data_IF_020369928152
#
_entry.id   IF_020369928152
#
_cell.length_a   1.000
_cell.length_b   1.000
_cell.length_c   1.000
_cell.angle_alpha   90.00
_cell.angle_beta   90.00
_cell.angle_gamma   90.00
#
_symmetry.space_group_name_H-M   'P 1'
#
loop_
_entity.id
_entity.type
_entity.pdbx_description
1 polymer ?
#
# COMPACT_ATOMS: atom_id res chain seq x y z
N UNK A 1 3.17 -3.70 25.44
CA UNK A 1 3.67 -3.11 24.91
C UNK A 1 5.55 -3.08 24.44
N UNK A 2 6.55 -3.52 25.25
CA UNK A 2 7.49 -3.80 24.85
C UNK A 2 8.11 -4.80 24.71
N UNK A 3 6.87 -5.98 24.13
CA UNK A 3 7.12 -6.85 23.15
C UNK A 3 6.81 -6.53 21.83
N UNK A 4 6.01 -5.72 20.90
CA UNK A 4 5.64 -4.93 20.04
C UNK A 4 6.68 -4.24 19.29
N UNK A 5 7.85 -3.29 20.06
CA UNK A 5 8.79 -3.14 19.27
C UNK A 5 9.67 -4.21 18.85
N UNK A 6 9.77 -4.85 19.63
CA UNK A 6 11.35 -6.32 19.09
C UNK A 6 10.12 -6.95 18.25
N UNK A 7 8.96 -6.99 18.00
CA UNK A 7 8.13 -8.27 16.97
C UNK A 7 8.33 -7.18 15.86
N UNK A 8 8.25 -5.55 15.97
CA UNK A 8 8.24 -4.52 14.79
C UNK A 8 9.47 -4.68 14.04
N UNK A 9 11.02 -4.84 15.35
CA UNK A 9 11.77 -4.92 14.52
C UNK A 9 12.44 -6.12 13.84
N UNK A 10 12.21 -7.26 14.39
CA UNK A 10 12.16 -8.65 13.38
C UNK A 10 11.71 -8.68 11.99
N UNK A 11 10.10 -8.38 11.82
CA UNK A 11 9.54 -8.09 11.10
C UNK A 11 9.92 -6.99 9.93
N UNK A 12 10.62 -5.91 10.33
CA UNK A 12 11.16 -5.17 9.12
C UNK A 12 12.69 -5.26 9.29
N UNK A 13 12.85 -6.47 9.38
CA UNK A 13 14.97 -7.04 9.06
C UNK A 13 14.63 -7.46 7.81
N UNK A 14 16.10 -7.25 7.23
CA UNK A 14 16.22 -7.73 6.05
C UNK A 14 16.80 -9.47 5.97
N UNK A 15 16.94 -10.30 7.38
CA UNK A 15 16.85 -11.83 7.88
C UNK A 15 15.43 -11.87 7.50
N UNK A 16 14.74 -11.35 8.13
CA UNK A 16 13.10 -11.79 8.05
C UNK A 16 12.24 -11.70 6.46
N UNK A 17 12.76 -10.30 5.69
CA UNK A 17 12.30 -10.57 4.02
C UNK A 17 13.20 -11.75 3.51
N UNK A 18 14.19 -11.94 4.20
CA UNK A 18 14.78 -12.71 3.05
C UNK A 18 14.40 -14.40 3.48
N UNK A 19 13.96 -14.16 4.40
CA UNK A 19 13.22 -15.49 5.26
C UNK A 19 11.76 -15.64 4.22
N UNK A 20 10.74 -15.12 4.53
CA UNK A 20 9.39 -15.32 3.75
C UNK A 20 9.66 -15.04 2.07
N UNK A 21 10.76 -14.07 1.66
CA UNK A 21 10.93 -14.85 0.55
C UNK A 21 10.96 -16.56 -0.24
N UNK A 22 12.28 -17.04 0.84
CA UNK A 22 12.67 -18.35 0.32
C UNK A 22 11.35 -18.94 1.06
N UNK A 23 10.41 -18.84 1.80
CA UNK A 23 9.26 -19.41 2.14
C UNK A 23 8.11 -19.31 0.86
N UNK A 24 7.70 -18.17 0.65
CA UNK A 24 7.01 -17.86 -0.83
C UNK A 24 7.46 -18.61 -2.03
N UNK A 25 8.87 -18.79 -2.20
CA UNK A 25 9.42 -19.66 -3.53
C UNK A 25 8.86 -20.79 -3.59
N UNK A 26 9.17 -21.52 -2.24
CA UNK A 26 9.37 -23.13 -1.65
C UNK A 26 7.62 -23.39 -1.67
N UNK A 27 6.63 -22.07 -1.09
CA UNK A 27 5.13 -22.70 -1.78
C UNK A 27 4.91 -22.64 -2.64
N UNK A 28 5.34 -21.44 -4.05
CA UNK A 28 4.69 -21.55 -5.02
C UNK A 28 5.46 -22.80 -5.55
N UNK A 29 6.67 -23.48 -5.55
CA UNK A 29 7.14 -24.55 -5.98
C UNK A 29 5.80 -25.89 -5.96
N UNK A 30 5.99 -25.88 -4.08
CA UNK A 30 4.81 -27.21 -4.06
C UNK A 30 3.53 -26.66 -4.88
N UNK A 31 3.22 -25.98 -4.89
CA UNK A 31 2.12 -25.19 -5.59
C UNK A 31 1.77 -25.76 -7.24
N UNK A 32 2.91 -25.44 -7.69
CA UNK A 32 3.56 -25.85 -9.08
C UNK A 32 3.22 -27.33 -9.27
N UNK A 33 4.17 -27.93 -8.24
CA UNK A 33 4.28 -30.06 -8.33
C UNK A 33 2.82 -30.03 -8.52
N UNK A 34 2.27 -30.11 -7.45
CA UNK A 34 0.71 -30.44 -6.85
C UNK A 34 -0.23 -30.11 -7.98
N UNK A 35 -0.17 -29.03 -8.70
CA UNK A 35 -0.84 -28.52 -10.01
C UNK A 35 -2.06 -27.85 -9.14
N UNK A 36 -1.61 -26.84 -8.11
CA UNK A 36 -2.84 -25.86 -7.54
C UNK A 36 -2.40 -25.02 -8.10
N UNK A 37 -3.50 -23.93 -8.78
CA UNK A 37 -2.84 -22.38 -9.39
C UNK A 37 -2.75 -21.44 -8.13
N UNK A 38 -3.96 -21.33 -7.09
CA UNK A 38 -3.56 -20.78 -5.68
C UNK A 38 -3.64 -21.28 -4.67
N UNK A 39 -2.63 -20.57 -3.63
CA UNK A 39 -3.04 -20.96 -2.53
C UNK A 39 -4.52 -20.79 -1.67
N UNK A 40 -5.29 -19.92 -1.91
CA UNK A 40 -6.24 -20.05 -1.28
C UNK A 40 -7.67 -21.11 -1.82
N UNK A 41 -7.26 -21.57 -2.95
CA UNK A 41 -7.89 -23.22 -3.33
C UNK A 41 -7.94 -24.15 -2.32
N UNK A 42 -7.02 -24.09 -1.25
CA UNK A 42 -6.35 -25.19 -0.48
C UNK A 42 -7.73 -25.01 0.53
N UNK A 43 -7.81 -26.15 1.23
CA UNK A 43 -8.42 -26.26 2.66
C UNK A 43 -7.27 -25.95 3.69
N UNK A 44 -8.10 -25.22 4.83
CA UNK A 44 -6.75 -24.78 6.30
C UNK A 44 -6.13 -25.95 6.67
N UNK A 45 -6.40 -27.06 5.92
CA UNK A 45 -5.45 -28.24 6.77
C UNK A 45 -4.69 -28.36 5.31
N UNK A 46 -4.76 -28.57 4.18
CA UNK A 46 -4.27 -28.49 3.20
C UNK A 46 -2.99 -27.70 3.01
N UNK A 47 -3.24 -25.94 3.35
CA UNK A 47 -2.84 -25.09 3.99
C UNK A 47 -1.33 -24.94 4.88
N UNK A 48 -1.65 -25.96 5.94
CA UNK A 48 -1.06 -25.97 6.96
C UNK A 48 0.10 -26.87 6.64
N UNK A 49 -0.08 -27.95 5.52
CA UNK A 49 0.65 -29.43 5.29
C UNK A 49 1.63 -28.54 4.01
N UNK A 50 1.10 -27.90 3.34
CA UNK A 50 2.23 -27.24 2.46
C UNK A 50 2.97 -26.19 3.02
N UNK A 51 2.94 -25.25 4.22
CA UNK A 51 3.59 -24.30 4.60
C UNK A 51 4.79 -24.80 5.45
N UNK A 52 3.86 -26.11 5.92
CA UNK A 52 5.17 -26.65 6.94
C UNK A 52 5.76 -27.67 5.85
N UNK A 53 5.82 -28.01 4.85
CA UNK A 53 6.45 -28.76 3.69
C UNK A 53 7.53 -28.08 3.30
N UNK A 54 7.29 -26.82 2.98
CA UNK A 54 8.05 -25.71 2.35
C UNK A 54 9.42 -24.85 3.58
N UNK A 55 8.54 -25.13 4.84
CA UNK A 55 9.10 -24.56 5.97
C UNK A 55 10.72 -25.47 6.02
N UNK A 56 10.17 -26.89 6.39
CA UNK A 56 10.85 -27.98 6.44
C UNK A 56 12.07 -28.06 5.28
N UNK A 57 11.65 -28.01 4.07
CA UNK A 57 12.19 -27.78 2.78
C UNK A 57 13.56 -26.55 2.71
N UNK A 58 13.11 -25.17 3.35
CA UNK A 58 14.38 -24.23 3.54
C UNK A 58 14.80 -23.84 4.88
N UNK A 59 14.53 -24.76 5.95
CA UNK A 59 15.37 -25.14 7.17
C UNK A 59 16.59 -24.97 7.60
N UNK A 60 17.47 -26.12 5.98
CA UNK A 60 18.97 -25.81 5.63
C UNK A 60 19.46 -24.60 5.36
N UNK A 61 18.62 -23.77 4.69
CA UNK A 61 18.96 -22.67 3.90
C UNK A 61 19.74 -21.40 5.10
N UNK A 62 20.27 -20.31 4.60
CA UNK A 62 20.81 -19.46 5.09
C UNK A 62 20.06 -18.34 5.50
N UNK A 63 19.09 -18.03 4.64
CA UNK A 63 18.01 -16.95 5.56
C UNK A 63 17.29 -17.68 6.79
N UNK A 64 17.06 -18.89 6.76
CA UNK A 64 16.71 -19.55 8.16
C UNK A 64 17.36 -19.42 9.04
N UNK A 65 18.82 -19.74 8.84
CA UNK A 65 19.87 -19.65 9.82
C UNK A 65 19.86 -17.79 10.61
N UNK A 66 19.66 -17.01 9.71
CA UNK A 66 20.45 -16.15 9.99
C UNK A 66 19.05 -15.10 10.47
N UNK A 67 17.51 -15.86 10.38
CA UNK A 67 16.19 -15.18 10.88
C UNK A 67 16.45 -15.56 12.49
N UNK A 68 17.13 -17.01 12.36
CA UNK A 68 16.67 -17.62 13.64
C UNK A 68 17.54 -16.80 14.46
N UNK A 69 18.52 -16.60 14.27
CA UNK A 69 20.20 -16.31 14.76
C UNK A 69 19.79 -14.51 15.49
N UNK A 70 18.83 -14.21 14.63
CA UNK A 70 18.66 -12.51 14.67
C UNK A 70 17.92 -12.54 15.80
N UNK A 71 16.44 -13.42 16.07
CA UNK A 71 15.35 -13.79 16.71
C UNK A 71 15.97 -13.78 18.42
N UNK A 72 17.16 -15.39 18.21
CA UNK A 72 17.83 -15.35 19.55
C UNK A 72 18.51 -14.28 20.04
N UNK A 73 19.36 -13.78 19.21
CA UNK A 73 20.00 -12.38 19.85
C UNK A 73 19.31 -11.34 20.28
N UNK A 74 17.88 -10.86 19.84
CA UNK A 74 17.01 -10.42 19.86
C UNK A 74 16.38 -10.34 21.54
N UNK A 75 16.12 -12.13 21.32
CA UNK A 75 15.38 -12.27 22.93
C UNK A 75 16.77 -12.07 23.76
N UNK A 76 17.42 -12.67 23.93
CA UNK A 76 18.69 -12.83 24.48
C UNK A 76 19.25 -11.55 25.19
N UNK A 77 19.24 -10.13 24.13
CA UNK A 77 19.60 -8.68 24.50
C UNK A 77 18.16 -8.38 25.61
N UNK A 78 17.24 -8.75 24.90
CA UNK A 78 15.81 -8.57 25.50
C UNK A 78 15.74 -9.06 27.13
N UNK A 79 15.80 -9.96 26.96
CA UNK A 79 16.28 -11.04 28.76
C UNK A 79 17.33 -10.50 29.51
N UNK A 80 18.75 -9.99 28.73
CA UNK A 80 19.65 -9.47 29.28
C UNK A 80 19.41 -8.29 30.19
N UNK A 81 18.38 -7.61 29.08
CA UNK A 81 18.41 -5.87 29.59
C UNK A 81 17.49 -6.14 30.71
N UNK A 82 15.92 -6.88 30.49
CA UNK A 82 15.09 -7.30 31.75
C UNK A 82 16.24 -7.63 33.46
N UNK A 83 16.84 -8.17 33.40
CA UNK A 83 17.80 -8.76 34.07
C UNK A 83 18.16 -7.63 34.60
N UNK A 84 19.37 -6.73 33.93
CA UNK A 84 19.76 -5.91 34.25
C UNK A 84 19.17 -4.19 35.10
N UNK A 85 17.51 -4.61 34.56
CA UNK A 85 17.13 -3.19 35.01
C UNK A 85 16.47 -4.11 36.59
N UNK A 86 15.92 -5.53 36.70
CA UNK A 86 15.72 -5.99 37.89
C UNK A 86 16.66 -5.75 38.80
N UNK A 87 17.79 -5.92 38.53
CA UNK A 87 19.09 -6.13 39.50
C UNK A 87 19.10 -5.08 40.19
N UNK A 88 19.23 -3.68 39.36
CA UNK A 88 19.20 -2.48 39.73
C UNK A 88 18.32 -1.90 40.51
N UNK A 89 17.18 -2.32 40.65
CA UNK A 89 15.86 -2.22 41.71
C UNK A 89 15.58 -3.10 42.53
N UNK A 90 16.45 -3.98 42.57
CA UNK A 90 15.66 -5.12 44.19
C UNK A 90 16.93 -5.12 44.58
N UNK A 91 17.34 -4.88 45.88
CA UNK A 91 18.64 -5.61 46.57
C UNK A 91 18.38 -6.75 46.72
N UNK A 92 17.96 -7.60 46.31
CA UNK A 92 17.91 -9.23 46.62
C UNK A 92 19.52 -9.93 45.87
N UNK A 93 19.66 -10.85 46.80
CA UNK A 93 21.01 -11.73 46.82
C UNK A 93 21.19 -12.31 45.30
N UNK A 94 20.60 -12.41 44.99
CA UNK A 94 20.27 -13.56 43.62
C UNK A 94 21.06 -13.03 42.59
N UNK A 95 21.89 -14.31 42.31
CA UNK A 95 22.94 -14.26 41.00
C UNK A 95 22.27 -13.17 39.47
N UNK A 96 22.74 -12.81 38.68
CA UNK A 96 22.25 -12.68 37.19
C UNK A 96 21.55 -13.68 36.58
N UNK A 97 22.52 -14.92 36.80
CA UNK A 97 21.83 -16.31 36.31
C UNK A 97 20.59 -16.65 36.43
N UNK A 98 20.48 -16.68 38.27
CA UNK A 98 19.36 -17.32 38.23
C UNK A 98 18.27 -16.27 38.39
N UNK A 99 18.31 -15.27 38.27
CA UNK A 99 17.24 -14.24 37.29
C UNK A 99 16.66 -14.75 35.96
N UNK A 100 17.99 -14.43 35.07
CA UNK A 100 17.85 -14.96 33.82
C UNK A 100 17.63 -16.24 33.60
N UNK A 101 17.49 -17.67 34.68
CA UNK A 101 16.93 -18.74 34.32
C UNK A 101 15.64 -18.85 34.88
N UNK A 102 14.79 -17.91 35.76
CA UNK A 102 13.91 -17.89 36.16
C UNK A 102 12.77 -16.97 35.08
N UNK A 103 13.33 -15.77 34.29
CA UNK A 103 12.28 -15.24 32.97
C UNK A 103 12.45 -16.02 32.07
N UNK A 104 13.25 -17.16 31.75
CA UNK A 104 13.05 -17.90 30.56
C UNK A 104 12.08 -19.38 31.46
N UNK A 105 12.20 -19.81 32.30
CA UNK A 105 11.28 -20.45 32.79
C UNK A 105 9.97 -19.90 32.80
N UNK A 106 9.74 -18.71 33.06
CA UNK A 106 8.43 -17.93 33.25
C UNK A 106 7.94 -17.98 31.68
N UNK A 107 8.89 -17.67 30.80
CA UNK A 107 8.60 -17.27 28.84
C UNK A 107 8.25 -18.68 29.01
N UNK A 108 8.93 -19.92 28.94
CA UNK A 108 8.37 -21.40 28.58
C UNK A 108 6.88 -21.66 29.44
N UNK A 109 6.88 -21.56 30.27
CA UNK A 109 5.86 -21.75 31.19
C UNK A 109 4.07 -20.79 30.34
N UNK A 110 4.82 -19.42 30.36
CA UNK A 110 3.45 -18.78 29.38
C UNK A 110 3.33 -19.36 27.65
N UNK A 111 4.54 -19.90 27.28
CA UNK A 111 4.41 -20.23 26.14
C UNK A 111 3.39 -21.19 25.98
N UNK A 112 3.47 -22.61 26.65
CA UNK A 112 3.00 -23.76 27.02
C UNK A 112 1.18 -23.33 27.56
N UNK A 113 1.21 -22.49 28.00
CA UNK A 113 -0.40 -21.74 28.78
C UNK A 113 -0.83 -21.43 27.39
N UNK A 114 -0.10 -20.40 26.54
CA UNK A 114 -1.36 -19.93 25.26
C UNK A 114 -1.09 -21.11 24.20
N UNK A 115 -0.03 -22.01 24.36
CA UNK A 115 -0.22 -22.97 23.28
C UNK A 115 -0.80 -24.30 23.22
N UNK A 116 -1.74 -24.76 24.26
CA UNK A 116 -1.78 -26.04 24.85
C UNK A 116 -1.24 -27.26 23.79
N UNK A 117 -1.82 -27.08 22.61
CA UNK A 117 -1.41 -28.15 21.65
C UNK A 117 -0.08 -28.61 21.61
N UNK A 118 0.90 -27.98 21.91
CA UNK A 118 2.41 -27.76 21.86
C UNK A 118 2.65 -29.00 23.03
N UNK A 119 1.51 -29.03 23.87
CA UNK A 119 2.23 -30.45 25.07
C UNK A 119 3.20 -31.50 24.51
N UNK A 120 2.61 -32.06 22.72
CA UNK A 120 3.40 -33.25 22.60
C UNK A 120 5.50 -32.63 22.68
N UNK A 121 5.68 -31.51 22.05
CA UNK A 121 6.56 -30.93 22.01
C UNK A 121 7.53 -31.56 23.23
N UNK A 122 6.59 -30.89 23.85
CA UNK A 122 7.76 -30.77 25.57
C UNK A 122 8.25 -32.52 25.88
N UNK A 123 7.79 -33.59 24.84
CA UNK A 123 7.83 -34.91 25.33
C UNK A 123 9.74 -35.14 25.31
N UNK A 124 9.98 -34.36 24.11
CA UNK A 124 11.59 -34.31 24.29
C UNK A 124 12.36 -34.19 25.71
N UNK A 125 11.07 -33.37 26.58
CA UNK A 125 11.84 -32.63 27.80
C UNK A 125 11.59 -34.15 28.66
N UNK A 126 10.71 -34.69 28.58
CA UNK A 126 10.65 -35.72 29.52
C UNK A 126 12.10 -36.45 30.10
N UNK A 127 12.74 -36.68 29.40
CA UNK A 127 14.18 -37.32 29.54
C UNK A 127 15.22 -36.14 30.49
N UNK A 128 14.86 -35.30 30.86
CA UNK A 128 15.73 -33.73 30.48
C UNK A 128 15.57 -33.55 32.23
N UNK A 129 15.94 -33.06 33.49
CA UNK A 129 15.51 -32.22 34.61
C UNK A 129 14.69 -31.16 34.47
N UNK A 130 13.79 -31.48 34.11
CA UNK A 130 12.62 -30.25 34.01
C UNK A 130 12.53 -29.37 35.19
N UNK A 131 12.66 -27.89 35.47
CA UNK A 131 12.58 -27.81 37.00
C UNK A 131 11.22 -28.12 37.00
N UNK A 132 11.03 -27.43 38.36
CA UNK A 132 9.87 -28.36 39.28
C UNK A 132 8.66 -27.40 38.74
N UNK A 133 8.87 -26.11 38.37
CA UNK A 133 7.68 -25.44 37.80
C UNK A 133 7.17 -25.38 36.76
N UNK A 134 7.91 -25.86 35.44
CA UNK A 134 7.72 -26.18 34.39
C UNK A 134 7.32 -27.89 33.94
N UNK A 135 7.58 -28.83 34.91
CA UNK A 135 7.39 -30.25 35.22
C UNK A 135 5.68 -29.93 35.63
N UNK A 136 5.34 -28.70 36.72
CA UNK A 136 4.03 -28.91 37.12
C UNK A 136 3.14 -28.48 36.35
N UNK A 137 3.59 -27.98 35.33
CA UNK A 137 2.72 -27.12 33.90
C UNK A 137 2.43 -27.91 32.94
N UNK A 138 3.35 -28.46 32.80
CA UNK A 138 3.68 -29.99 31.76
C UNK A 138 2.76 -31.11 32.64
N UNK A 139 2.79 -31.38 33.26
CA UNK A 139 2.09 -32.62 34.18
C UNK A 139 0.34 -31.91 33.85
N UNK A 140 -0.02 -30.69 34.78
CA UNK A 140 -1.34 -30.45 34.54
C UNK A 140 -1.83 -30.09 33.25
N UNK A 141 -0.98 -29.92 32.32
CA UNK A 141 -1.45 -30.04 30.68
C UNK A 141 -1.18 -30.86 29.91
N UNK A 142 -1.05 -32.08 30.88
CA UNK A 142 -0.77 -33.55 30.36
C UNK A 142 -2.68 -34.22 30.97
N UNK A 143 -2.66 -33.99 32.20
CA UNK A 143 -3.86 -34.58 32.86
C UNK A 143 -4.78 -33.82 32.76
N UNK A 144 -5.04 -32.48 32.42
CA UNK A 144 -5.73 -31.92 31.89
C UNK A 144 -6.46 -32.89 30.84
N UNK A 145 -6.34 -33.53 29.90
CA UNK A 145 -6.83 -34.47 29.01
C UNK A 145 -7.54 -35.87 30.00
N UNK A 146 -8.91 -36.04 29.81
CA UNK A 146 -10.00 -36.83 30.96
C UNK A 146 -9.73 -38.24 30.43
N UNK A 147 -8.91 -38.61 29.45
CA UNK A 147 -8.54 -39.89 28.99
C UNK A 147 -7.36 -40.22 29.40
N UNK A 148 -6.27 -40.05 29.39
CA UNK A 148 -5.18 -39.94 29.66
C UNK A 148 -4.71 -39.79 31.48
N UNK A 149 -5.56 -38.73 31.83
CA UNK A 149 -5.51 -38.90 33.58
C UNK A 149 -6.41 -39.95 33.96
N UNK A 150 -7.67 -40.63 33.49
CA UNK A 150 -8.09 -41.85 33.91
C UNK A 150 -7.05 -42.92 33.86
N UNK A 151 -5.80 -43.01 32.51
CA UNK A 151 -5.69 -43.61 32.22
C UNK A 151 -4.35 -44.15 33.40
N UNK A 152 -3.98 -42.71 33.59
CA UNK A 152 -2.54 -42.45 34.84
C UNK A 152 -3.25 -43.02 35.95
N UNK A 153 -4.62 -42.25 36.60
CA UNK A 153 -5.20 -43.10 38.04
C UNK A 153 -5.04 -44.32 37.71
N UNK A 154 -5.73 -45.18 36.58
CA UNK A 154 -5.79 -46.54 36.45
C UNK A 154 -4.67 -47.07 36.48
N UNK A 155 -3.27 -46.56 35.95
CA UNK A 155 -2.31 -47.10 36.53
C UNK A 155 -1.63 -47.23 37.71
N UNK A 156 -1.78 -45.82 38.14
CA UNK A 156 -1.19 -45.29 39.41
C UNK A 156 -1.97 -46.43 40.79
N UNK A 157 -3.43 -46.72 40.52
CA UNK A 157 -4.03 -47.57 41.30
C UNK A 157 -3.75 -49.15 41.17
N UNK A 158 -3.56 -49.35 39.82
CA UNK A 158 -3.16 -51.23 39.60
C UNK A 158 -1.74 -50.96 40.00
N UNK A 159 -0.77 -50.00 40.15
CA UNK A 159 0.34 -50.06 40.59
C UNK A 159 0.82 -49.85 42.24
N UNK A 160 0.22 -50.59 42.78
CA UNK A 160 0.29 -50.57 44.13
C UNK A 160 1.67 -50.89 44.59
N UNK A 161 2.40 -51.42 43.45
CA UNK A 161 4.08 -51.47 43.59
C UNK A 161 4.24 -49.89 43.67
N UNK A 162 4.20 -49.07 44.62
CA UNK A 162 4.85 -47.51 45.46
C UNK A 162 6.61 -48.47 45.30
N UNK A 163 7.47 -47.98 44.93
CA UNK A 163 8.83 -47.89 45.26
C UNK A 163 10.11 -48.97 44.54
N UNK A 164 9.07 -49.80 43.98
CA UNK A 164 10.61 -51.28 43.95
C UNK A 164 11.14 -50.72 42.55
N UNK A 165 10.49 -50.17 41.29
CA UNK A 165 10.92 -49.86 40.10
C UNK A 165 12.05 -48.34 39.85
N UNK A 166 11.31 -47.28 40.92
CA UNK A 166 12.03 -46.15 41.37
C UNK A 166 13.51 -46.59 42.42
N UNK A 167 13.40 -47.32 43.50
CA UNK A 167 14.51 -47.60 44.26
C UNK A 167 15.50 -48.11 43.32
N UNK A 168 15.10 -49.24 42.38
CA UNK A 168 15.90 -49.58 41.27
C UNK A 168 17.00 -49.03 40.67
N UNK A 169 16.39 -47.95 40.16
CA UNK A 169 16.49 -46.83 39.28
C UNK A 169 17.35 -46.07 39.77
N UNK A 170 16.87 -45.22 41.20
CA UNK A 170 17.91 -44.56 42.18
C UNK A 170 19.44 -45.44 42.86
N UNK A 171 19.37 -46.55 42.95
CA UNK A 171 20.22 -47.88 43.57
C UNK A 171 21.39 -47.72 42.35
N UNK A 172 20.41 -47.94 40.65
CA UNK A 172 21.75 -48.06 39.70
C UNK A 172 22.46 -47.06 39.68
N UNK A 173 21.37 -45.65 39.76
CA UNK A 173 22.21 -44.06 39.32
C UNK A 173 23.63 -44.25 40.58
N UNK A 174 23.48 -44.82 41.40
CA UNK A 174 24.00 -44.17 42.70
C UNK A 174 25.33 -45.17 42.42
N UNK A 175 24.84 -46.45 42.13
CA UNK A 175 26.12 -47.50 41.57
C UNK A 175 26.87 -46.97 40.41
N UNK A 176 26.30 -46.46 39.43
CA UNK A 176 26.78 -45.85 38.21
C UNK A 176 27.58 -44.74 38.72
N UNK A 177 27.12 -43.70 39.18
CA UNK A 177 27.78 -42.69 39.44
C UNK A 177 29.00 -42.91 40.94
N UNK A 178 29.03 -43.86 41.39
CA UNK A 178 30.53 -44.52 42.35
C UNK A 178 31.16 -45.69 41.34
N UNK A 179 31.02 -46.25 40.95
CA UNK A 179 31.76 -47.25 40.24
C UNK A 179 32.39 -46.59 38.49
N UNK A 180 31.76 -45.75 38.18
CA UNK A 180 32.05 -45.43 36.29
C UNK A 180 33.16 -44.42 36.53
N UNK A 181 34.84 -44.89 36.47
CA UNK A 181 35.68 -43.89 36.53
C UNK A 181 35.43 -42.47 35.59
N UNK A 182 34.40 -42.49 34.64
CA UNK A 182 33.67 -41.33 34.08
C UNK A 182 33.29 -40.44 34.88
N UNK A 183 32.68 -40.42 36.12
CA UNK A 183 32.05 -39.85 36.85
C UNK A 183 32.70 -39.25 38.01
N UNK A 184 33.99 -39.97 38.33
CA UNK A 184 34.62 -39.60 39.49
C UNK A 184 34.69 -38.16 39.93
N UNK A 185 34.81 -37.00 38.70
CA UNK A 185 35.29 -35.68 38.65
C UNK A 185 33.50 -34.67 39.06
N UNK A 186 32.58 -35.53 39.60
CA UNK A 186 31.32 -35.42 39.77
C UNK A 186 31.44 -35.55 41.58
N UNK A 187 31.98 -36.08 41.75
CA UNK A 187 32.04 -36.79 43.30
C UNK A 187 32.80 -36.53 43.87
N UNK A 188 33.79 -35.54 43.44
CA UNK A 188 34.72 -34.72 44.08
C UNK A 188 34.54 -33.42 44.08
N UNK A 189 33.86 -32.95 43.52
CA UNK A 189 33.12 -31.28 42.83
C UNK A 189 32.11 -31.27 44.60
N UNK A 190 32.29 -31.33 45.84
CA UNK A 190 32.28 -31.24 46.37
C UNK A 190 32.70 -29.36 46.81
N UNK A 191 33.36 -28.67 46.02
CA UNK A 191 33.94 -27.21 46.64
C UNK A 191 33.90 -26.23 46.25
N UNK A 192 33.80 -26.42 44.78
CA UNK A 192 33.53 -25.11 44.15
C UNK A 192 32.40 -24.99 43.21
N UNK A 193 31.87 -23.69 43.08
CA UNK A 193 30.69 -23.33 42.90
C UNK A 193 29.50 -23.90 41.64
N UNK A 194 28.98 -24.51 42.76
CA UNK A 194 28.25 -25.63 41.52
C UNK A 194 27.02 -24.47 40.81
N UNK A 195 26.99 -23.34 40.67
CA UNK A 195 26.28 -22.66 39.42
C UNK A 195 26.65 -22.68 38.48
N UNK A 196 28.09 -22.83 37.96
CA UNK A 196 28.47 -22.15 36.80
C UNK A 196 28.72 -23.71 35.50
N UNK A 197 28.73 -24.93 36.24
CA UNK A 197 28.56 -26.37 35.42
C UNK A 197 27.58 -26.52 35.40
N UNK A 198 25.96 -25.89 36.28
CA UNK A 198 24.72 -26.39 35.82
C UNK A 198 24.03 -25.19 35.05
N UNK A 199 24.73 -23.56 34.82
CA UNK A 199 24.27 -22.67 34.31
C UNK A 199 24.77 -22.67 32.85
N UNK A 200 25.94 -23.61 32.50
CA UNK A 200 26.53 -24.13 31.07
C UNK A 200 25.51 -25.46 30.39
N UNK A 201 25.67 -25.91 31.29
CA UNK A 201 24.75 -27.14 31.04
C UNK A 201 22.82 -26.74 31.04
N UNK A 202 22.38 -26.15 31.47
CA UNK A 202 21.22 -25.40 31.43
C UNK A 202 20.98 -24.08 29.67
N UNK A 203 22.15 -24.20 29.96
CA UNK A 203 22.29 -22.85 28.62
C UNK A 203 22.42 -23.41 27.54
N UNK A 204 22.89 -24.64 27.41
CA UNK A 204 23.10 -25.80 26.62
C UNK A 204 22.00 -26.37 26.23
N UNK A 205 20.49 -26.81 27.17
CA UNK A 205 19.56 -27.66 27.32
C UNK A 205 18.58 -26.69 26.89
N UNK A 206 18.43 -25.32 27.44
CA UNK A 206 17.90 -23.98 26.74
C UNK A 206 18.51 -23.47 25.36
N UNK A 207 19.20 -23.90 25.16
CA UNK A 207 19.57 -23.17 23.51
C UNK A 207 19.05 -24.38 22.78
N UNK A 208 18.94 -25.66 22.25
CA UNK A 208 18.93 -26.92 21.95
C UNK A 208 16.88 -26.94 22.41
N UNK A 209 16.04 -26.46 23.36
CA UNK A 209 15.31 -26.19 23.74
C UNK A 209 14.49 -25.23 23.00
N UNK A 210 15.61 -23.77 22.84
CA UNK A 210 14.97 -22.68 22.11
C UNK A 210 15.13 -22.83 20.92
N UNK A 211 16.18 -23.81 20.19
CA UNK A 211 15.93 -24.04 19.29
C UNK A 211 14.59 -24.76 18.70
N UNK A 212 14.39 -25.95 19.57
CA UNK A 212 13.17 -26.85 19.08
C UNK A 212 11.41 -25.91 19.43
N UNK A 213 11.85 -25.05 20.25
CA UNK A 213 10.64 -24.02 20.57
C UNK A 213 10.47 -22.86 19.90
N UNK A 214 11.92 -22.38 18.93
CA UNK A 214 11.55 -21.31 18.17
C UNK A 214 11.63 -21.93 16.16
N UNK A 215 12.69 -22.68 16.48
CA UNK A 215 12.58 -23.07 14.75
C UNK A 215 11.52 -23.98 14.55
N UNK A 216 10.96 -24.94 15.47
CA UNK A 216 9.78 -25.56 14.79
C UNK A 216 8.54 -24.60 14.88
N UNK A 217 8.24 -23.28 15.29
CA UNK A 217 7.87 -22.28 15.71
C UNK A 217 7.33 -21.00 15.27
N UNK A 218 7.93 -20.68 14.14
CA UNK A 218 6.92 -19.79 13.32
C UNK A 218 5.96 -20.34 13.17
N UNK A 219 4.76 -20.31 14.00
CA UNK A 219 3.22 -20.72 14.32
C UNK A 219 3.01 -20.27 12.89
N UNK A 220 2.14 -21.71 12.30
CA UNK A 220 1.47 -22.15 11.32
C UNK A 220 0.86 -20.96 10.70
N UNK A 221 0.17 -20.77 12.13
CA UNK A 221 -0.94 -19.55 12.19
C UNK A 221 -0.35 -18.33 11.71
N UNK A 222 0.77 -17.74 12.30
CA UNK A 222 1.51 -16.73 12.55
C UNK A 222 2.18 -16.53 10.37
N UNK A 223 2.60 -17.34 10.01
CA UNK A 223 2.82 -17.09 8.64
C UNK A 223 1.68 -17.43 7.61
N UNK A 224 0.89 -17.98 7.94
CA UNK A 224 -0.44 -17.87 7.12
C UNK A 224 -1.40 -16.27 7.37
N UNK A 225 -1.08 -15.63 8.31
CA UNK A 225 -1.27 -14.39 8.22
C UNK A 225 -0.03 -13.07 8.29
N UNK A 226 1.01 -13.47 8.31
CA UNK A 226 1.69 -12.55 7.00
C UNK A 226 1.47 -12.83 5.87
N UNK A 227 1.52 -14.30 4.83
CA UNK A 227 0.96 -14.50 3.64
C UNK A 227 -0.32 -14.00 3.67
N UNK A 228 -1.22 -14.45 4.03
CA UNK A 228 -2.83 -13.44 4.29
C UNK A 228 -2.85 -12.01 4.08
N UNK A 229 -1.67 -11.42 4.40
CA UNK A 229 -1.40 -9.95 4.79
C UNK A 229 -0.70 -9.31 3.55
N UNK A 230 0.58 -10.22 3.07
CA UNK A 230 1.11 -9.75 1.93
C UNK A 230 0.31 -10.52 0.61
N UNK A 231 -0.23 -11.40 0.58
CA UNK A 231 -1.32 -11.28 -0.82
C UNK A 231 -2.14 -10.24 -1.00
N UNK A 232 -2.73 -9.39 0.44
CA UNK A 232 -3.85 -8.63 0.58
C UNK A 232 -2.94 -7.48 0.22
N UNK A 233 -1.98 -7.09 0.23
CA UNK A 233 -1.00 -6.10 -0.43
C UNK A 233 -0.90 -6.11 -1.65
N UNK A 234 -0.16 -7.03 -2.48
CA UNK A 234 -0.40 -7.18 -3.59
C UNK A 234 -1.08 -6.98 -4.57
N UNK A 235 -2.56 -7.94 -3.96
CA UNK A 235 -4.26 -7.37 -4.65
C UNK A 235 -4.34 -5.84 -5.08
N UNK A 236 -3.93 -5.34 -3.66
CA UNK A 236 -4.12 -3.99 -3.60
C UNK A 236 -3.22 -3.09 -4.63
N UNK A 237 -1.85 -3.38 -4.57
CA UNK A 237 -0.97 -2.74 -5.60
C UNK A 237 -1.15 -2.84 -6.95
N UNK A 238 -1.89 -4.25 -7.20
CA UNK A 238 -1.94 -4.63 -8.43
C UNK A 238 -3.28 -3.84 -8.94
N UNK A 239 -4.69 -3.68 -7.97
CA UNK A 239 -5.59 -2.71 -8.21
C UNK A 239 -5.02 -0.91 -8.81
N UNK A 240 -4.32 -1.09 -7.89
CA UNK A 240 -3.93 0.58 -8.15
C UNK A 240 -3.59 0.93 -9.31
N UNK A 241 -2.42 -0.20 -9.75
CA UNK A 241 -1.45 -0.20 -11.25
C UNK A 241 -2.89 -0.42 -12.43
N UNK A 242 -4.08 -0.96 -12.13
CA UNK A 242 -4.54 -1.00 -13.16
C UNK A 242 -5.82 -0.26 -13.02
N UNK A 243 -5.97 0.97 -12.09
CA UNK A 243 -6.40 1.89 -11.82
C UNK A 243 -5.87 2.94 -12.89
N UNK A 244 -4.75 3.13 -12.40
CA UNK A 244 -3.44 3.63 -13.31
C UNK A 244 -3.36 3.67 -14.77
N UNK A 245 -3.83 2.90 -15.05
CA UNK A 245 -3.41 1.95 -16.53
C UNK A 245 -5.03 2.69 -17.20
N UNK A 246 -5.94 2.24 -16.36
CA UNK A 246 -6.92 2.88 -17.09
C UNK A 246 -7.12 4.39 -17.13
N UNK A 247 -6.49 4.98 -15.83
CA UNK A 247 -6.83 6.40 -16.30
C UNK A 247 -6.32 7.21 -17.15
N UNK A 248 -4.84 6.66 -17.71
CA UNK A 248 -4.06 6.74 -18.72
C UNK A 248 -5.02 6.65 -19.88
N UNK A 249 -5.32 5.22 -20.42
CA UNK A 249 -6.23 5.29 -21.37
C UNK A 249 -7.40 6.56 -21.34
N UNK A 250 -8.10 6.35 -20.27
CA UNK A 250 -9.09 7.83 -20.37
C UNK A 250 -8.32 8.96 -20.66
N UNK A 251 -7.39 9.50 -20.13
CA UNK A 251 -6.90 10.87 -20.72
C UNK A 251 -6.15 10.75 -21.83
N UNK A 252 -5.87 9.42 -22.51
CA UNK A 252 -5.33 9.51 -23.79
C UNK A 252 -7.20 9.59 -24.78
N UNK A 253 -8.08 8.93 -24.67
CA UNK A 253 -8.99 9.40 -25.39
C UNK A 253 -9.67 10.84 -25.27
N UNK A 254 -9.68 11.24 -24.06
CA UNK A 254 -10.54 13.08 -24.06
C UNK A 254 -8.95 13.72 -24.71
N UNK A 255 -8.15 13.00 -24.69
CA UNK A 255 -7.07 14.73 -25.26
C UNK A 255 -7.46 13.84 -26.84
N UNK A 256 -7.32 12.95 -27.25
CA UNK A 256 -7.92 12.68 -28.19
C UNK A 256 -9.19 13.25 -29.32
N UNK A 257 -10.30 13.28 -28.32
CA UNK A 257 -11.61 13.92 -28.09
C UNK A 257 -11.24 15.78 -28.67
N UNK A 258 -10.49 16.29 -27.55
CA UNK A 258 -9.93 17.51 -27.81
C UNK A 258 -9.17 17.73 -28.79
N UNK A 259 -8.20 16.79 -29.84
CA UNK A 259 -7.69 17.06 -30.72
C UNK A 259 -8.88 17.43 -32.49
N UNK A 260 -9.55 16.78 -32.23
CA UNK A 260 -10.90 16.55 -32.60
C UNK A 260 -11.54 17.88 -33.29
N UNK A 261 -11.64 18.09 -31.80
CA UNK A 261 -12.56 18.86 -31.53
C UNK A 261 -12.09 20.79 -31.96
N UNK A 262 -10.62 20.16 -31.54
CA UNK A 262 -9.84 21.79 -32.19
C UNK A 262 -9.19 21.76 -34.33
N UNK A 263 -8.99 20.50 -34.80
CA UNK A 263 -9.52 20.35 -35.92
C UNK A 263 -10.69 20.94 -36.67
N UNK A 264 -11.56 20.53 -36.01
CA UNK A 264 -13.13 20.84 -36.67
C UNK A 264 -12.93 22.93 -36.24
N UNK A 265 -12.82 22.94 -35.33
CA UNK A 265 -13.15 24.59 -34.88
C UNK A 265 -11.78 25.35 -36.29
N UNK A 266 -10.97 24.60 -36.43
CA UNK A 266 -9.86 25.53 -37.31
C UNK A 266 -10.40 25.52 -38.18
N UNK A 267 -10.57 24.27 -38.74
CA UNK A 267 -11.56 24.33 -40.19
C UNK A 267 -13.24 25.32 -40.61
N UNK A 268 -13.76 25.71 -39.37
CA UNK A 268 -14.55 26.35 -39.53
C UNK A 268 -13.83 27.77 -39.33
N UNK A 269 -12.74 28.24 -38.94
CA UNK A 269 -11.89 29.60 -38.73
C UNK A 269 -11.82 29.84 -40.43
N UNK A 270 -10.90 29.02 -40.54
CA UNK A 270 -10.08 28.85 -42.04
C UNK A 270 -11.07 28.95 -42.88
N UNK A 271 -12.59 28.44 -43.02
CA UNK A 271 -13.80 29.11 -44.18
C UNK A 271 -14.28 30.06 -43.82
N UNK A 272 -14.42 30.21 -42.89
CA UNK A 272 -14.80 31.91 -42.05
C UNK A 272 -13.91 32.87 -42.90
N UNK A 273 -12.29 32.70 -42.45
CA UNK A 273 -11.32 33.64 -43.39
C UNK A 273 -11.69 33.94 -44.86
N UNK A 274 -11.82 32.17 -45.22
CA UNK A 274 -11.71 32.28 -47.09
C UNK A 274 -13.29 33.32 -47.40
N UNK A 275 -14.08 33.25 -46.67
CA UNK A 275 -15.76 33.62 -46.98
C UNK A 275 -15.34 35.15 -47.06
N UNK A 276 -14.73 35.20 -45.49
CA UNK A 276 -14.59 36.97 -45.45
C UNK A 276 -13.92 37.38 -46.61
N UNK A 277 -12.47 36.83 -46.81
CA UNK A 277 -12.18 37.26 -48.06
C UNK A 277 -12.66 37.50 -48.89
N UNK A 278 -12.88 36.45 -49.54
CA UNK A 278 -14.10 36.63 -50.95
C UNK A 278 -15.03 38.06 -50.80
N UNK A 279 -15.84 37.83 -49.83
CA UNK A 279 -16.55 39.52 -49.69
C UNK A 279 -15.73 40.56 -49.52
N UNK A 280 -14.42 40.41 -48.99
CA UNK A 280 -13.60 41.57 -49.06
C UNK A 280 -13.05 42.20 -50.56
N UNK A 281 -12.92 40.99 -51.89
CA UNK A 281 -12.33 41.42 -52.61
C UNK A 281 -13.53 41.75 -53.57
N UNK A 282 -14.69 41.10 -53.38
CA UNK A 282 -15.92 41.54 -54.21
C UNK A 282 -16.37 42.85 -53.98
N UNK A 283 -16.41 43.45 -52.52
CA UNK A 283 -16.38 44.77 -52.30
C UNK A 283 -15.49 45.63 -53.33
N UNK A 284 -14.32 45.32 -52.86
CA UNK A 284 -13.07 46.00 -53.73
C UNK A 284 -13.13 45.94 -55.42
N UNK A 285 -13.90 44.97 -55.38
CA UNK A 285 -14.31 45.31 -57.55
C UNK A 285 -15.14 46.10 -57.14
N UNK A 286 -16.05 45.79 -57.10
CA UNK A 286 -17.05 47.08 -57.19
C UNK A 286 -16.89 48.32 -56.75
N UNK A 287 -16.07 48.81 -55.82
CA UNK A 287 -15.34 50.20 -55.36
C UNK A 287 -14.51 50.53 -56.74
N UNK A 288 -13.70 49.65 -57.66
CA UNK A 288 -13.13 49.54 -58.74
C UNK A 288 -14.16 50.21 -59.96
N UNK A 289 -15.24 49.31 -59.94
CA UNK A 289 -16.11 49.31 -60.85
C UNK A 289 -16.32 51.06 -61.18
N UNK A 290 -17.12 51.82 -59.55
CA UNK A 290 -17.69 53.04 -59.64
C UNK A 290 -16.88 53.77 -59.68
N UNK A 291 -15.44 53.70 -59.18
CA UNK A 291 -14.44 54.68 -59.28
C UNK A 291 -13.97 54.72 -61.24
N UNK A 292 -14.22 53.58 -61.79
CA UNK A 292 -13.82 53.66 -63.03
C UNK A 292 -15.29 54.75 -64.07
N UNK A 293 -16.40 54.30 -63.53
CA UNK A 293 -17.71 54.87 -64.14
C UNK A 293 -17.34 56.10 -63.92
N UNK A 294 -16.76 56.83 -62.30
CA UNK A 294 -16.93 58.40 -62.04
C UNK A 294 -15.84 58.84 -63.11
N UNK A 295 -14.58 58.34 -62.98
CA UNK A 295 -13.93 58.94 -64.18
C UNK A 295 -14.08 58.85 -65.62
N UNK A 296 -14.97 57.62 -66.02
CA UNK A 296 -15.44 58.06 -67.55
C UNK A 296 -16.52 59.06 -67.45
N UNK A 297 -17.78 59.18 -66.78
CA UNK A 297 -18.12 60.60 -66.67
C UNK A 297 -18.02 61.65 -66.50
N UNK A 298 -16.86 62.22 -65.45
CA UNK A 298 -15.77 63.18 -65.34
C UNK A 298 -15.44 63.60 -67.20
N UNK A 299 -14.32 62.72 -67.41
CA UNK A 299 -13.61 62.67 -68.22
C UNK A 299 -15.26 63.12 -69.33
N UNK A 300 -15.84 62.39 -69.72
CA UNK A 300 -17.23 62.96 -70.72
C UNK A 300 -17.47 64.47 -70.05
N UNK A 301 -17.83 64.72 -69.40
CA UNK A 301 -18.51 65.98 -68.91
C UNK A 301 -17.09 67.20 -68.70
N UNK A 302 -16.14 66.66 -68.98
CA UNK A 302 -15.00 67.45 -69.64
C UNK A 302 -14.95 67.76 -70.83
N UNK A 303 -15.08 66.83 -72.17
CA UNK A 303 -15.13 67.01 -73.31
C UNK A 303 -16.12 67.75 -73.42
N UNK A 304 -17.63 67.29 -73.14
CA UNK A 304 -18.60 68.73 -73.34
C UNK A 304 -18.18 69.85 -73.07
N UNK A 305 -17.64 69.78 -71.69
CA UNK A 305 -16.97 71.68 -71.39
C UNK A 305 -16.06 72.25 -72.41
N UNK A 306 -15.48 71.22 -73.13
CA UNK A 306 -14.68 71.88 -74.04
C UNK A 306 -14.99 71.90 -75.43
N UNK A 307 -15.91 71.43 -75.74
CA UNK A 307 -16.58 71.58 -76.82
C UNK A 307 -17.61 72.81 -76.73
N UNK A 308 -18.73 73.04 -75.91
CA UNK A 308 -19.07 74.22 -75.45
C UNK A 308 -18.05 75.43 -74.88
N UNK A 309 -17.12 75.42 -74.62
CA UNK A 309 -16.37 76.42 -74.47
C UNK A 309 -15.51 76.90 -76.13
N UNK A 310 -15.43 75.62 -76.49
CA UNK A 310 -14.76 76.06 -78.03
C UNK A 310 -16.03 76.88 -79.25
N UNK A 311 -17.46 76.75 -78.91
CA UNK A 311 -18.27 77.56 -79.41
C UNK A 311 -18.60 78.26 -79.11
N UNK A 312 -18.66 79.06 -77.96
CA UNK A 312 -18.62 80.37 -76.85
C UNK A 312 -17.47 80.67 -77.50
N UNK A 313 -16.08 79.90 -78.09
CA UNK A 313 -15.23 81.22 -78.04
C UNK A 313 -15.57 81.66 -79.62
N UNK A 314 -15.92 80.45 -80.45
CA UNK A 314 -16.45 81.02 -82.30
C UNK A 314 -17.53 82.27 -81.90
N UNK A 315 -18.43 82.12 -80.97
CA UNK A 315 -19.37 83.61 -80.87
C UNK A 315 -18.94 84.43 -80.06
N UNK A 316 -18.23 84.11 -79.55
CA UNK A 316 -17.39 85.52 -78.87
C UNK A 316 -16.22 86.16 -79.74
N UNK A 317 -16.15 85.30 -80.83
CA UNK A 317 -15.38 85.92 -82.08
C UNK A 317 -15.69 87.12 -83.17
N UNK A 318 -16.82 86.47 -83.09
CA UNK A 318 -17.96 87.35 -83.83
C UNK A 318 -18.33 88.68 -83.00
N UNK A 319 -18.30 89.09 -81.91
CA UNK A 319 -18.67 89.99 -81.03
C UNK A 319 -17.34 90.43 -80.39
N UNK A 320 -17.42 91.92 -80.74
CA UNK A 320 -16.07 92.85 -80.64
C UNK A 320 -16.79 93.39 -79.19
N UNK A 321 -15.92 93.47 -77.77
CA UNK A 321 -16.28 93.93 -76.75
C UNK A 321 -16.80 95.00 -76.45
N UNK A 322 -18.02 95.18 -75.61
CA UNK A 322 -17.99 97.00 -74.70
C UNK A 322 -17.57 96.38 -73.64
N UNK A 323 -16.70 97.18 -72.52
CA UNK A 323 -16.41 97.15 -71.49
C UNK A 323 -17.99 97.71 -70.46
N UNK A 324 -17.73 96.91 -69.20
CA UNK A 324 -17.89 97.89 -67.79
C UNK A 324 -18.01 96.57 -67.04
N UNK A 325 -17.22 96.74 -66.00
CA UNK A 325 -17.37 97.67 -64.89
C UNK A 325 -18.65 97.49 -63.56
N UNK A 326 -18.51 96.42 -62.48
CA UNK A 326 -19.17 96.52 -61.25
C UNK A 326 -18.59 95.68 -60.53
N UNK A 327 -17.60 96.23 -59.74
CA UNK A 327 -17.21 95.67 -58.18
C UNK A 327 -18.87 95.60 -57.17
N UNK A 328 -18.73 94.72 -56.51
CA UNK A 328 -19.55 94.70 -55.14
C UNK A 328 -19.45 93.54 -54.68
N UNK A 329 -18.70 93.78 -52.88
CA UNK A 329 -18.57 92.93 -51.57
C UNK A 329 -20.15 92.19 -51.69
N UNK A 330 -19.78 90.58 -50.79
CA UNK A 330 -20.04 90.40 -49.87
C UNK A 330 -19.72 89.74 -48.85
N UNK A 331 -19.81 89.51 -47.72
CA UNK A 331 -19.46 88.82 -46.75
C UNK A 331 -20.61 87.69 -46.73
N UNK A 332 -20.52 86.22 -46.41
CA UNK A 332 -21.93 85.65 -45.96
C UNK A 332 -21.54 84.10 -45.39
N UNK A 333 -21.37 84.31 -44.21
CA UNK A 333 -21.04 82.84 -43.58
C UNK A 333 -22.31 82.19 -43.55
N UNK A 334 -22.49 80.82 -43.34
CA UNK A 334 -23.79 80.30 -43.25
C UNK A 334 -23.51 79.16 -42.34
N UNK A 335 -24.58 78.55 -41.56
CA UNK A 335 -24.76 79.08 -40.07
C UNK A 335 -24.25 77.70 -38.99
N UNK A 336 -24.56 78.13 -37.54
CA UNK A 336 -24.53 76.40 -36.76
C UNK A 336 -25.38 75.80 -36.50
N UNK A 337 -25.59 74.68 -36.85
CA UNK A 337 -26.56 73.82 -36.81
C UNK A 337 -25.86 72.17 -35.92
N UNK A 338 -26.53 71.75 -35.38
CA UNK A 338 -27.36 71.51 -33.94
C UNK A 338 -26.72 70.13 -33.17
N UNK A 339 -26.82 70.38 -32.23
CA UNK A 339 -27.10 69.30 -31.07
C UNK A 339 -27.74 68.08 -31.17
N UNK A 340 -27.04 66.69 -31.02
CA UNK A 340 -27.61 65.73 -31.05
C UNK A 340 -27.29 64.97 -29.44
N UNK A 341 -28.27 65.21 -28.26
CA UNK A 341 -28.08 64.63 -26.88
C UNK A 341 -27.71 63.37 -27.24
N UNK A 342 -26.86 62.79 -26.26
CA UNK A 342 -26.27 61.34 -25.69
C UNK A 342 -27.85 60.51 -25.53
N UNK A 343 -27.80 59.16 -24.81
CA UNK A 343 -27.80 59.24 -23.89
C UNK A 343 -27.12 58.03 -22.97
N UNK A 344 -26.91 58.51 -21.88
CA UNK A 344 -26.10 57.40 -21.04
C UNK A 344 -27.51 56.53 -20.70
N UNK A 345 -26.98 54.98 -21.30
CA UNK A 345 -27.36 53.87 -20.69
C UNK A 345 -26.41 52.87 -20.44
N UNK A 346 -26.82 53.03 -18.83
CA UNK A 346 -25.97 51.34 -18.30
C UNK A 346 -26.79 50.53 -18.87
N UNK A 347 -25.85 49.51 -19.40
CA UNK A 347 -26.38 47.61 -18.93
C UNK A 347 -24.65 47.04 -18.65
N UNK A 348 -24.70 46.59 -16.86
CA UNK A 348 -25.50 45.94 -16.36
C UNK A 348 -25.04 44.33 -16.78
N UNK A 349 -23.84 44.06 -16.05
CA UNK A 349 -23.71 42.74 -16.31
C UNK A 349 -24.69 41.67 -16.03
N UNK A 350 -24.77 40.96 -16.63
CA UNK A 350 -26.00 39.49 -16.13
C UNK A 350 -25.59 39.04 -15.07
N UNK A 351 -26.53 39.09 -14.16
CA UNK A 351 -26.44 37.88 -12.77
C UNK A 351 -26.98 36.64 -13.26
N UNK A 352 -26.77 35.74 -12.58
CA UNK A 352 -26.91 34.32 -11.84
C UNK A 352 -27.97 33.51 -12.91
N UNK A 353 -27.40 32.32 -12.89
CA UNK A 353 -28.87 31.33 -12.61
C UNK A 353 -27.71 30.16 -11.74
N UNK A 354 -27.80 30.66 -10.39
CA UNK A 354 -27.85 29.02 -9.17
C UNK A 354 -29.66 28.79 -9.74
N UNK A 355 -29.77 27.64 -10.12
CA UNK A 355 -30.56 26.98 -9.57
C UNK A 355 -30.41 25.70 -9.07
N UNK A 356 -30.45 26.07 -7.55
CA UNK A 356 -30.90 24.69 -6.56
C UNK A 356 -32.73 24.76 -6.87
N UNK A 357 -33.53 23.07 -6.64
CA UNK A 357 -34.82 22.67 -6.16
C UNK A 357 -34.85 21.59 -7.47
N UNK A 358 -35.53 20.56 -6.63
CA UNK A 358 -36.12 20.13 -5.52
C UNK A 358 -36.35 18.29 -5.93
N UNK A 359 -36.52 17.89 -4.82
CA UNK A 359 -37.34 16.48 -4.53
C UNK A 359 -37.09 15.29 -4.92
N UNK A 360 -36.51 14.42 -4.69
CA UNK A 360 -37.26 13.25 -3.90
C UNK A 360 -38.03 12.51 -4.20
N UNK A 361 -38.07 11.21 -3.54
CA UNK A 361 -38.79 9.77 -4.06
C UNK A 361 -38.66 9.14 -5.01
N UNK A 362 -37.64 8.03 -4.61
CA UNK A 362 -38.83 6.92 -4.68
C UNK A 362 -37.94 5.38 -4.26
N UNK A 363 -37.91 4.68 -3.08
CA UNK A 363 -38.71 3.33 -2.94
C UNK A 363 -37.41 2.61 -2.51
N UNK A 364 -37.09 2.16 -1.90
CA UNK A 364 -36.36 0.95 -1.30
C UNK A 364 -38.04 -0.27 -1.48
N UNK A 365 -37.55 -1.11 -2.23
CA UNK A 365 -37.41 -2.73 -1.51
C UNK A 365 -35.79 -3.41 -1.97
N UNK A 366 -35.61 -4.55 -1.89
CA UNK A 366 -36.06 -5.95 -0.39
C UNK A 366 -35.02 -6.73 -0.29
N UNK A 367 -35.05 -7.07 1.16
CA UNK A 367 -34.47 -8.08 1.61
C UNK A 367 -34.98 -9.40 0.50
N UNK A 368 -34.14 -10.16 0.52
CA UNK A 368 -34.31 -11.73 0.26
C UNK A 368 -33.09 -12.15 1.05
N UNK A 369 -33.53 -13.05 2.12
CA UNK A 369 -33.09 -14.35 2.88
C UNK A 369 -33.87 -15.31 2.73
N UNK A 370 -33.32 -16.49 2.61
CA UNK A 370 -33.32 -17.79 3.01
C UNK A 370 -34.98 -18.76 2.25
N UNK A 371 -34.82 -19.91 1.98
CA UNK A 371 -34.46 -21.10 2.46
C UNK A 371 -34.76 -22.36 1.16
N UNK A 372 -33.85 -23.12 1.02
CA UNK A 372 -34.62 -24.75 1.15
C UNK A 372 -35.47 -25.29 0.11
N UNK A 373 -34.70 -26.57 -0.36
CA UNK A 373 -35.56 -27.55 -0.25
C UNK A 373 -36.81 -27.82 -1.64
N UNK A 374 -35.81 -28.60 -2.55
CA UNK A 374 -36.31 -30.10 -3.03
C UNK A 374 -35.37 -30.77 -3.58
#
# INVERSE_FOLDING_TARGET
MYNDIYKKNIEHSQQWKGFTAELFDAVQQQLVESHVNFFTDLSEAEKTLFLERAAKAIRRGNAYKEVVLQISSCLEDQLSSCVAIEMQESGSVSTRSERFQSHVRYGMVNLLHKWPDMKYKLHALFNQPLSSEIRKVAWRLFLSNTKARMEYLTRVSKNTAKFSIDLDISMKCDTLLSTEPTFKHLQDSKSDEPGESLCRGVENILQAALGVLFVGYLNMTTLLYIWDQEEREALRMNHIEKMKQEERHRKLREEEEIRLEEERLQRQLEETKRINNEQRLYLEEQLAEERQHRYDIQKNAEEQIGLLQAEIRKIKGDRQPSVDIFTVNSFGTPPPSIESKSPVQNHQLPPLTQQNTTQDNTALPGSMSKTSTN
#
